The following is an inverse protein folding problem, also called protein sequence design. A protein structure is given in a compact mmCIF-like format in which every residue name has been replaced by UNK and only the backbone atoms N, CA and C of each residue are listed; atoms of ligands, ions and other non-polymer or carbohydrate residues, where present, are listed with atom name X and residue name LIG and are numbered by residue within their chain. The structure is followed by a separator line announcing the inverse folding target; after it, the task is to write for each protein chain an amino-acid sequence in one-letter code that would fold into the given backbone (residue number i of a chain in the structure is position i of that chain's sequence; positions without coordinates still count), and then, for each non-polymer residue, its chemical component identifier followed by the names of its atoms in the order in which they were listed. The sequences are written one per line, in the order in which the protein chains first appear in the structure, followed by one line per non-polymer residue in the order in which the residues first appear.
data_IF_103409634936
#
_entry.id   IF_103409634936
#
_cell.length_a   1.000
_cell.length_b   1.000
_cell.length_c   1.000
_cell.angle_alpha   90.00
_cell.angle_beta   90.00
_cell.angle_gamma   90.00
#
_symmetry.space_group_name_H-M   'P 1'
#
loop_
_entity.id
_entity.type
_entity.pdbx_description
1 polymer ?
#
# COMPACT_ATOMS: atom_id res chain seq x y z
N UNK A 1 -8.91 -12.70 -10.00
CA UNK A 1 -7.73 -11.65 -9.19
C UNK A 1 -8.43 -10.39 -9.28
N UNK A 2 -8.65 -9.69 -10.36
CA UNK A 2 -9.10 -8.10 -10.22
C UNK A 2 -10.35 -8.14 -8.82
N UNK A 3 -11.24 -8.83 -8.99
CA UNK A 3 -12.28 -8.64 -8.36
C UNK A 3 -12.01 -8.97 -6.84
N UNK A 4 -11.05 -9.31 -6.28
CA UNK A 4 -10.32 -9.02 -4.91
C UNK A 4 -9.82 -7.84 -4.56
N UNK A 5 -9.02 -7.44 -5.42
CA UNK A 5 -8.67 -6.32 -5.45
C UNK A 5 -9.35 -5.15 -5.19
N UNK A 6 -10.48 -4.52 -5.60
CA UNK A 6 -11.07 -3.94 -5.66
C UNK A 6 -11.36 -3.39 -3.87
N UNK A 7 -12.48 -4.57 -3.34
CA UNK A 7 -12.66 -4.52 -2.36
C UNK A 7 -11.56 -3.79 -1.08
N UNK A 8 -10.23 -4.73 -1.38
CA UNK A 8 -9.21 -4.62 -0.75
C UNK A 8 -8.42 -3.09 -0.52
N UNK A 9 -8.57 -2.38 -1.80
CA UNK A 9 -8.04 -1.11 -1.76
C UNK A 9 -9.52 0.15 -0.97
N UNK A 10 -10.85 -0.70 -1.40
CA UNK A 10 -11.70 0.30 -0.48
C UNK A 10 -11.59 0.33 0.55
N UNK A 11 -11.10 -0.67 1.45
CA UNK A 11 -11.05 -0.92 2.78
C UNK A 11 -10.01 0.05 3.51
N UNK A 12 -9.09 -0.62 2.55
CA UNK A 12 -7.92 -0.02 3.19
C UNK A 12 -7.82 2.08 2.61
N UNK A 13 -8.59 2.15 1.91
CA UNK A 13 -8.83 3.56 1.73
C UNK A 13 -9.51 4.23 3.22
N UNK A 14 -11.01 3.30 3.68
CA UNK A 14 -11.84 3.57 4.09
C UNK A 14 -10.85 3.49 5.53
N UNK A 15 -9.99 2.80 6.03
CA UNK A 15 -9.01 2.53 6.85
C UNK A 15 -8.25 3.42 7.50
N UNK A 16 -7.67 4.27 5.96
CA UNK A 16 -6.56 5.32 6.16
C UNK A 16 -7.53 6.73 6.16
N UNK A 17 -8.81 6.81 5.98
CA UNK A 17 -9.60 8.08 6.51
C UNK A 17 -10.07 8.22 7.87
N UNK A 18 -10.20 6.79 8.57
CA UNK A 18 -10.45 7.09 10.11
C UNK A 18 -9.44 6.92 10.49
N UNK A 19 -8.17 6.37 9.88
CA UNK A 19 -6.50 6.80 10.91
C UNK A 19 -6.38 7.89 10.73
N UNK A 20 -6.48 8.57 9.78
CA UNK A 20 -6.26 10.38 9.24
C UNK A 20 -6.84 11.26 10.20
N UNK A 21 -8.27 10.53 10.29
CA UNK A 21 -9.03 11.45 11.14
C UNK A 21 -9.11 11.39 13.27
N UNK A 22 -8.30 10.53 13.35
CA UNK A 22 -8.42 10.26 14.52
C UNK A 22 -6.53 10.57 14.88
N UNK A 23 -6.10 10.82 13.70
CA UNK A 23 -4.51 11.33 14.25
C UNK A 23 -4.31 12.77 14.75
N UNK A 24 -5.60 13.53 13.56
CA UNK A 24 -5.63 15.07 13.63
C UNK A 24 -6.04 15.02 15.22
N UNK A 25 -7.10 14.18 15.08
CA UNK A 25 -7.85 14.82 16.25
C UNK A 25 -6.68 14.73 17.62
N UNK A 26 -6.10 13.69 17.56
CA UNK A 26 -5.10 13.25 18.67
C UNK A 26 -4.09 14.86 18.34
N UNK A 27 -3.59 15.31 17.82
CA UNK A 27 -2.34 15.98 17.33
C UNK A 27 -2.83 17.52 17.58
N UNK A 28 -4.26 17.58 17.47
CA UNK A 28 -4.99 18.87 17.67
C UNK A 28 -5.23 18.87 19.50
N UNK A 29 -4.95 17.79 19.81
CA UNK A 29 -5.73 17.77 21.80
C UNK A 29 -4.29 17.83 22.00
N UNK A 30 -3.12 17.19 21.44
CA UNK A 30 -1.46 17.44 22.20
C UNK A 30 -1.13 18.73 22.01
N UNK A 31 -1.60 19.38 20.77
CA UNK A 31 -0.58 21.07 20.82
C UNK A 31 -1.47 21.65 21.73
N UNK A 32 -2.94 21.29 21.85
CA UNK A 32 -3.65 22.34 22.77
C UNK A 32 -4.16 22.05 24.17
N UNK A 33 -3.84 21.21 24.56
CA UNK A 33 -3.75 20.94 26.02
C UNK A 33 -4.86 21.64 26.87
N UNK A 34 -6.15 21.50 27.49
CA UNK A 34 -7.01 22.63 28.50
C UNK A 34 -6.01 22.40 29.66
N UNK A 35 -5.99 23.45 30.35
CA UNK A 35 -5.53 23.88 31.82
C UNK A 35 -5.99 22.97 32.76
N UNK A 36 -5.13 21.99 33.38
CA UNK A 36 -5.43 21.38 34.57
C UNK A 36 -5.55 19.58 33.79
N UNK A 37 -5.90 19.16 32.66
CA UNK A 37 -5.22 17.72 32.26
C UNK A 37 -4.33 17.08 33.04
N UNK A 38 -4.18 15.57 33.58
CA UNK A 38 -3.65 15.06 34.03
C UNK A 38 -2.25 14.68 33.10
N UNK A 39 -2.56 14.67 31.52
CA UNK A 39 -1.68 14.30 30.09
C UNK A 39 -0.72 15.54 30.92
N UNK A 40 1.02 15.01 30.65
CA UNK A 40 1.92 15.87 30.60
C UNK A 40 2.05 17.45 31.87
N UNK A 41 1.17 17.39 32.62
CA UNK A 41 0.97 18.64 33.30
C UNK A 41 0.32 19.53 32.80
N UNK A 42 -0.82 19.23 32.12
CA UNK A 42 -1.38 20.23 30.86
C UNK A 42 -0.60 21.22 30.10
N UNK A 43 0.92 20.46 29.78
CA UNK A 43 1.73 21.21 28.66
C UNK A 43 1.14 20.54 27.80
N UNK A 44 1.07 21.76 26.56
CA UNK A 44 1.17 21.18 25.13
C UNK A 44 2.21 20.24 24.64
N UNK A 45 2.19 19.51 23.82
CA UNK A 45 3.70 18.54 23.62
C UNK A 45 3.51 17.58 22.17
N UNK A 46 4.33 17.09 21.38
CA UNK A 46 4.23 17.12 20.10
C UNK A 46 4.48 15.43 20.30
N UNK A 47 3.45 14.82 19.59
CA UNK A 47 3.78 13.01 19.40
C UNK A 47 4.26 12.34 18.00
N UNK A 48 5.51 12.34 17.68
CA UNK A 48 6.00 12.46 16.44
C UNK A 48 5.05 10.82 15.66
N UNK A 49 5.39 9.84 16.70
CA UNK A 49 4.42 8.36 16.46
C UNK A 49 2.85 8.79 15.48
N UNK A 50 2.43 9.80 16.04
CA UNK A 50 1.01 10.39 15.33
C UNK A 50 1.22 10.97 14.21
N UNK A 51 2.45 11.96 14.32
CA UNK A 51 2.64 12.40 12.91
C UNK A 51 2.83 11.48 12.03
N UNK A 52 3.60 10.47 11.99
CA UNK A 52 4.20 9.31 11.40
C UNK A 52 2.92 8.24 10.81
N UNK A 53 1.75 8.02 11.78
CA UNK A 53 0.72 7.73 10.68
C UNK A 53 -0.25 8.86 10.05
N UNK A 54 0.00 10.18 10.41
CA UNK A 54 -0.73 10.70 9.74
C UNK A 54 -0.57 10.95 8.26
N UNK A 55 1.46 10.79 8.13
CA UNK A 55 1.46 10.95 7.13
C UNK A 55 1.41 9.80 6.23
N UNK A 56 1.57 8.40 6.52
CA UNK A 56 0.80 7.43 6.13
C UNK A 56 -0.65 7.16 6.03
N UNK A 57 -1.41 7.48 6.30
CA UNK A 57 -2.81 7.48 6.64
C UNK A 57 -2.81 8.75 5.24
N UNK A 58 -2.10 9.67 5.34
CA UNK A 58 -2.34 10.83 3.39
C UNK A 58 -1.92 9.88 2.45
N UNK A 59 -0.77 9.03 2.05
CA UNK A 59 -0.07 8.50 1.45
C UNK A 59 -1.10 6.98 0.90
N UNK A 60 -1.13 6.55 1.89
CA UNK A 60 -2.18 5.82 1.27
C UNK A 60 -3.58 6.18 1.03
N UNK A 61 -4.10 7.07 1.61
CA UNK A 61 -5.59 7.97 0.68
C UNK A 61 -5.33 8.64 -0.04
N UNK A 62 -4.23 8.89 -0.92
CA UNK A 62 -4.03 9.30 -1.58
C UNK A 62 -3.71 8.16 -3.16
N UNK A 63 -3.32 7.48 -2.19
CA UNK A 63 -2.83 6.55 -3.41
C UNK A 63 -3.81 5.15 -3.54
N UNK A 64 -4.70 5.13 -2.90
CA UNK A 64 -6.11 4.02 -3.48
C UNK A 64 -6.87 4.84 -4.28
N UNK A 65 -7.16 6.35 -4.50
CA UNK A 65 -8.01 6.49 -5.75
C UNK A 65 -7.30 6.62 -6.80
N UNK A 66 -5.43 6.81 -6.97
CA UNK A 66 -5.03 6.59 -8.06
C UNK A 66 -5.17 5.09 -8.73
N UNK A 67 -5.84 4.32 -8.26
CA UNK A 67 -5.84 2.99 -9.01
C UNK A 67 -7.21 3.04 -10.09
N UNK A 68 -8.06 3.63 -9.43
CA UNK A 68 -9.54 3.65 -9.79
C UNK A 68 -9.48 4.86 -10.85
N UNK A 69 -8.60 5.57 -11.26
CA UNK A 69 -8.22 6.33 -12.38
C UNK A 69 -6.97 6.32 -13.01
N UNK A 70 -6.61 5.10 -14.04
CA UNK A 70 -5.94 4.84 -15.24
C UNK A 70 -5.06 5.57 -15.95
N UNK A 71 -5.82 7.08 -16.06
CA UNK A 71 -5.45 8.02 -16.79
C UNK A 71 -4.44 8.70 -16.33
N UNK A 72 -4.43 9.12 -14.70
CA UNK A 72 -3.86 9.61 -13.84
C UNK A 72 -2.49 9.37 -13.60
N UNK A 73 -2.60 8.21 -13.88
CA UNK A 73 -0.89 6.98 -13.55
C UNK A 73 -0.36 7.02 -14.84
N UNK A 74 -1.39 6.96 -16.41
CA UNK A 74 -0.63 7.13 -17.23
C UNK A 74 0.13 8.45 -17.71
N UNK A 75 -0.13 9.87 -16.94
CA UNK A 75 0.18 10.95 -17.22
C UNK A 75 1.59 11.13 -16.13
N UNK A 76 1.42 10.26 -15.31
CA UNK A 76 3.00 10.57 -14.00
C UNK A 76 4.05 9.63 -15.07
N UNK A 77 3.46 8.48 -15.70
CA UNK A 77 4.59 7.81 -16.05
C UNK A 77 5.61 7.98 -16.91
N UNK A 78 4.43 8.88 -17.86
CA UNK A 78 5.17 9.35 -19.59
C UNK A 78 6.31 10.16 -18.91
N UNK A 79 6.74 10.77 -17.77
CA UNK A 79 7.52 11.79 -17.25
C UNK A 79 8.64 10.96 -16.89
N UNK A 80 8.31 9.87 -16.13
CA UNK A 80 9.49 9.15 -14.78
C UNK A 80 10.08 7.74 -15.47
N UNK A 81 8.86 6.96 -15.59
CA UNK A 81 9.50 5.36 -15.99
C UNK A 81 8.69 4.65 -17.17
N UNK A 82 9.39 5.41 -18.19
CA UNK A 82 8.89 4.38 -19.74
C UNK A 82 9.13 3.17 -19.58
N UNK A 83 10.15 2.43 -18.99
CA UNK A 83 10.84 0.73 -18.94
C UNK A 83 9.92 -0.02 -17.85
N UNK A 84 9.40 0.67 -17.08
CA UNK A 84 8.58 -0.41 -15.95
C UNK A 84 7.12 -0.40 -15.92
N UNK A 85 6.66 -2.32 -15.55
CA UNK A 85 5.70 -2.42 -16.00
C UNK A 85 4.64 -2.28 -14.70
N UNK A 86 3.55 -1.42 -15.06
CA UNK A 86 2.48 -1.22 -13.88
C UNK A 86 2.51 -1.98 -12.80
N UNK A 87 2.44 -3.33 -13.04
CA UNK A 87 2.63 -4.09 -11.72
C UNK A 87 3.75 -4.28 -11.06
N UNK A 88 4.97 -3.85 -11.34
CA UNK A 88 5.93 -3.82 -10.64
C UNK A 88 5.97 -2.44 -9.64
N UNK A 89 5.63 -1.18 -10.26
CA UNK A 89 5.71 -0.08 -9.74
C UNK A 89 4.46 -0.01 -8.70
N UNK A 90 3.31 -0.56 -8.60
CA UNK A 90 2.33 -1.25 -7.74
C UNK A 90 2.78 -1.95 -6.39
N UNK A 91 3.41 -2.99 -6.98
CA UNK A 91 4.35 -3.91 -5.93
C UNK A 91 5.14 -2.76 -5.06
N UNK A 92 5.93 -1.92 -5.51
CA UNK A 92 7.04 -1.14 -4.88
C UNK A 92 6.40 0.06 -4.29
N UNK A 93 5.11 0.47 -4.16
CA UNK A 93 4.36 1.32 -3.81
C UNK A 93 3.67 0.43 -2.55
N UNK A 94 3.33 -0.37 -3.02
CA UNK A 94 2.69 -1.52 -1.75
C UNK A 94 3.40 -1.86 -0.62
N UNK A 95 5.06 -2.27 -1.05
CA UNK A 95 5.51 -2.60 -0.24
C UNK A 95 6.31 -1.60 0.54
N UNK A 96 6.84 -0.22 -0.37
CA UNK A 96 6.65 1.16 0.76
C UNK A 96 5.64 1.40 1.51
N UNK A 97 4.33 1.08 1.35
CA UNK A 97 2.96 1.34 2.04
C UNK A 97 3.33 0.38 3.28
N UNK A 98 3.83 -0.50 3.22
CA UNK A 98 3.89 -1.97 4.21
C UNK A 98 5.14 -1.79 5.08
N UNK A 99 6.05 -1.37 5.08
CA UNK A 99 7.13 -1.12 5.81
C UNK A 99 7.15 -0.01 6.58
N UNK A 100 6.07 1.24 6.21
CA UNK A 100 5.92 2.62 6.82
C UNK A 100 4.53 2.40 7.85
N UNK A 101 3.31 1.25 7.37
CA UNK A 101 2.42 1.41 8.68
C UNK A 101 3.09 -0.37 9.59
N UNK A 102 3.76 -0.78 8.78
CA UNK A 102 4.35 -2.19 10.14
C UNK A 102 5.62 -0.90 11.63
N UNK A 103 5.90 0.09 10.87
CA UNK A 103 7.20 0.98 11.81
C UNK A 103 5.86 1.71 12.65
N UNK A 104 5.09 2.15 12.34
CA UNK A 104 4.24 3.62 13.07
C UNK A 104 3.24 2.41 13.90
N UNK A 105 2.86 1.43 12.90
CA UNK A 105 2.03 0.40 14.25
C UNK A 105 2.71 -0.79 15.53
N UNK A 106 4.22 -0.80 15.03
CA UNK A 106 5.01 -1.44 15.82
C UNK A 106 5.58 -0.41 16.92
N UNK A 107 6.00 0.60 16.77
CA UNK A 107 6.45 1.60 17.35
C UNK A 107 5.18 2.33 18.46
N UNK A 108 4.19 2.29 17.84
CA UNK A 108 2.57 2.57 18.49
C UNK A 108 2.38 2.10 19.86
N UNK A 109 2.64 0.48 19.22
CA UNK A 109 2.46 -0.84 20.51
C UNK A 109 3.57 -0.43 21.57
N UNK A 110 4.51 -0.49 20.89
CA UNK A 110 5.66 -0.08 22.19
C UNK A 110 5.77 0.58 23.58
N UNK A 111 5.47 1.74 23.13
CA UNK A 111 5.29 3.11 23.24
C UNK A 111 4.22 2.95 24.24
N UNK A 112 3.02 2.38 23.88
CA UNK A 112 1.62 2.07 24.72
C UNK A 112 0.77 0.90 24.21
N UNK A 113 1.62 0.04 25.55
CA UNK A 113 1.59 -1.11 25.33
C UNK A 113 0.22 -1.85 25.75
N UNK A 114 -0.54 -1.30 26.93
CA UNK A 114 -1.50 -1.63 27.72
C UNK A 114 -2.09 -0.72 27.82
N UNK A 115 -3.27 -0.23 27.30
CA UNK A 115 -4.22 0.99 27.74
C UNK A 115 -5.57 0.54 28.57
N UNK A 116 -5.79 -0.56 28.48
CA UNK A 116 -6.67 -1.09 29.51
C UNK A 116 -6.93 -0.02 30.59
N UNK A 117 -5.92 0.22 31.15
CA UNK A 117 -6.05 1.28 32.61
C UNK A 117 -7.19 2.35 32.48
N UNK A 118 -6.66 3.11 31.49
CA UNK A 118 -7.47 5.36 31.19
C UNK A 118 -8.15 4.56 30.22
N UNK A 119 -8.94 3.46 29.65
CA UNK A 119 -9.95 4.00 28.98
C UNK A 119 -11.31 4.30 29.39
N UNK A 120 -11.24 5.08 30.68
CA UNK A 120 -12.34 6.11 31.23
C UNK A 120 -12.48 7.56 30.19
N UNK A 121 -10.70 7.86 29.79
CA UNK A 121 -10.27 8.92 29.09
C UNK A 121 -10.77 9.04 27.72
N UNK A 122 -11.53 9.57 26.84
CA UNK A 122 -11.51 9.60 25.55
C UNK A 122 -10.28 9.67 24.92
N UNK A 123 -9.17 10.31 25.06
CA UNK A 123 -8.01 10.74 24.79
C UNK A 123 -6.91 9.15 24.74
N UNK A 124 -7.25 8.22 25.60
CA UNK A 124 -7.23 7.27 25.62
C UNK A 124 -8.03 5.60 24.86
N UNK A 125 -8.97 5.82 24.49
CA UNK A 125 -10.32 5.33 23.77
C UNK A 125 -9.33 5.56 21.75
N UNK A 126 -9.30 7.37 21.65
CA UNK A 126 -8.70 7.58 20.55
C UNK A 126 -7.55 7.12 20.51
N UNK A 127 -6.17 6.45 20.77
CA UNK A 127 -5.33 6.26 20.77
C UNK A 127 -5.08 4.41 20.25
N UNK A 128 -6.22 3.83 21.29
CA UNK A 128 -6.56 2.13 21.50
C UNK A 128 -7.26 2.27 20.10
N UNK A 129 -8.28 3.30 19.32
CA UNK A 129 -8.98 3.31 17.87
C UNK A 129 -7.70 3.53 17.05
N UNK A 130 -6.54 4.26 17.09
CA UNK A 130 -5.64 4.39 15.81
C UNK A 130 -4.71 3.41 15.67
N UNK A 131 -4.23 2.69 16.77
CA UNK A 131 -3.19 2.00 17.28
C UNK A 131 -4.18 0.47 16.26
N UNK A 132 -5.00 -0.02 16.59
CA UNK A 132 -6.27 -0.82 16.22
C UNK A 132 -6.42 -0.50 14.82
N UNK A 133 -6.68 0.36 14.28
CA UNK A 133 -6.66 0.50 12.83
C UNK A 133 -5.62 0.51 11.58
N UNK A 134 -4.31 1.38 12.69
CA UNK A 134 -3.23 0.97 12.16
C UNK A 134 -2.71 -0.59 12.00
N UNK A 135 -2.89 -1.55 12.79
CA UNK A 135 -2.94 -2.88 12.49
C UNK A 135 -3.62 -3.13 11.12
N UNK A 136 -5.04 -3.05 11.42
CA UNK A 136 -5.60 -3.48 10.56
C UNK A 136 -5.87 -3.07 8.76
N UNK A 137 -4.83 -1.83 9.15
CA UNK A 137 -4.83 -1.04 7.49
C UNK A 137 -3.59 -1.93 7.27
N UNK A 138 -2.41 -2.23 7.89
CA UNK A 138 -1.18 -3.25 7.58
C UNK A 138 -1.68 -4.54 7.24
N UNK A 139 -2.47 -5.23 7.86
CA UNK A 139 -2.94 -6.34 7.30
C UNK A 139 -3.71 -6.49 6.04
N UNK A 140 -4.31 -5.22 5.61
CA UNK A 140 -5.33 -5.09 4.32
C UNK A 140 -3.63 -4.79 3.47
N UNK A 141 -2.93 -3.56 3.69
CA UNK A 141 -1.90 -3.68 3.00
C UNK A 141 -0.90 -4.92 2.74
N UNK A 142 -0.57 -5.85 3.35
CA UNK A 142 -0.49 -7.37 3.10
C UNK A 142 -0.96 -8.51 2.63
N UNK A 143 -2.79 -8.67 2.58
CA UNK A 143 -3.36 -8.91 1.40
C UNK A 143 -3.08 -8.60 0.04
N UNK A 144 -3.12 -7.25 0.08
CA UNK A 144 -2.78 -6.81 -1.40
C UNK A 144 -1.29 -6.78 -1.96
N UNK A 145 -0.53 -6.85 -0.97
CA UNK A 145 0.76 -7.66 -1.34
C UNK A 145 0.78 -8.61 -1.69
N UNK A 146 0.74 -9.30 -1.13
CA UNK A 146 0.60 -11.23 -1.52
C UNK A 146 -0.27 -11.61 -2.94
N UNK A 147 -1.67 -10.79 -3.21
CA UNK A 147 -1.96 -10.89 -4.08
C UNK A 147 -1.34 -9.90 -5.37
N UNK A 148 -0.59 -8.91 -5.18
CA UNK A 148 0.04 -8.54 -6.24
C UNK A 148 1.46 -9.12 -6.74
N UNK A 149 1.82 -9.74 -5.70
CA UNK A 149 3.34 -10.84 -6.51
C UNK A 149 2.73 -12.50 -6.09
N UNK A 150 1.52 -13.01 -6.58
CA UNK A 150 1.29 -13.86 -7.04
C UNK A 150 1.47 -14.29 -8.77
N UNK A 151 1.46 -13.77 -9.42
CA UNK A 151 1.54 -12.87 -10.96
C UNK A 151 3.16 -13.35 -11.42
N UNK A 152 4.01 -13.02 -10.15
CA UNK A 152 5.32 -12.93 -10.45
C UNK A 152 5.85 -14.81 -10.46
N UNK A 153 5.59 -15.16 -9.28
CA UNK A 153 5.65 -16.48 -8.58
C UNK A 153 5.05 -17.64 -10.10
N UNK A 154 4.03 -17.09 -10.92
CA UNK A 154 3.63 -18.26 -11.81
C UNK A 154 4.23 -18.13 -13.40
N UNK A 155 5.47 -17.27 -13.42
CA UNK A 155 6.42 -16.55 -14.59
C UNK A 155 7.40 -17.87 -14.51
N UNK A 156 7.32 -19.03 -13.93
CA UNK A 156 8.11 -20.17 -14.22
C UNK A 156 7.86 -21.51 -15.18
N UNK A 157 6.83 -21.00 -16.15
CA UNK A 157 6.69 -21.94 -17.33
C UNK A 157 7.27 -21.62 -18.27
N UNK A 158 8.42 -21.15 -18.91
CA UNK A 158 8.03 -21.44 -20.38
C UNK A 158 7.13 -22.15 -21.21
N UNK A 159 6.52 -21.59 -22.21
CA UNK A 159 5.91 -22.36 -22.95
C UNK A 159 6.94 -23.24 -23.40
N UNK A 160 6.66 -24.49 -23.81
CA UNK A 160 7.58 -25.48 -24.73
C UNK A 160 7.29 -24.60 -26.21
N UNK A 161 8.77 -24.30 -26.52
CA UNK A 161 8.56 -23.57 -27.78
C UNK A 161 8.14 -24.82 -28.67
N UNK A 162 7.38 -24.77 -29.00
CA UNK A 162 6.59 -25.18 -30.45
C UNK A 162 7.82 -24.62 -31.80
N UNK A 163 8.69 -25.49 -31.73
CA UNK A 163 9.99 -24.83 -32.89
C UNK A 163 9.36 -25.11 -34.00
N UNK A 164 8.16 -23.98 -34.40
CA UNK A 164 8.06 -24.78 -36.06
C UNK A 164 9.37 -24.59 -37.07
N UNK A 165 9.34 -26.25 -37.48
CA UNK A 165 10.19 -26.58 -38.55
C UNK A 165 9.82 -25.68 -39.88
N UNK A 166 10.55 -24.87 -39.78
CA UNK A 166 10.39 -24.26 -41.35
C UNK A 166 11.33 -25.98 -42.12
N UNK A 167 10.20 -26.44 -43.02
CA UNK A 167 10.49 -27.05 -43.85
C UNK A 167 11.09 -26.39 -45.17
N UNK A 168 12.48 -26.65 -45.69
CA UNK A 168 12.90 -26.23 -46.70
C UNK A 168 12.13 -26.80 -48.05
N UNK A 169 11.28 -26.38 -48.27
CA UNK A 169 10.78 -26.53 -49.87
C UNK A 169 12.10 -26.63 -50.63
N UNK A 170 12.34 -27.80 -51.14
CA UNK A 170 12.74 -28.62 -53.03
C UNK A 170 12.77 -27.49 -53.13
N UNK A 171 14.09 -27.75 -53.92
CA UNK A 171 14.82 -26.84 -54.92
C UNK A 171 15.33 -28.10 -55.74
N UNK A 172 14.65 -28.51 -56.74
CA UNK A 172 15.53 -29.35 -58.03
C UNK A 172 14.29 -29.93 -58.92
N UNK A 173 14.46 -29.81 -59.92
CA UNK A 173 15.18 -30.31 -61.46
C UNK A 173 14.61 -29.09 -62.08
N UNK A 174 15.64 -28.16 -62.88
CA UNK A 174 15.34 -27.56 -64.31
C UNK A 174 16.49 -28.76 -64.91
N UNK A 175 15.18 -29.81 -65.25
CA UNK A 175 15.51 -30.23 -67.10
C UNK A 175 15.60 -29.47 -68.16
N UNK A 176 17.18 -29.25 -68.57
CA UNK A 176 17.57 -29.02 -69.84
C UNK A 176 17.44 -29.39 -70.85
N UNK A 177 16.30 -29.24 -71.54
CA UNK A 177 16.30 -29.66 -72.71
C UNK A 177 16.37 -28.37 -73.82
N UNK A 178 17.55 -28.58 -74.64
CA UNK A 178 17.87 -27.36 -75.88
C UNK A 178 18.88 -28.18 -76.49
N UNK A 179 18.55 -28.59 -77.79
CA UNK A 179 19.96 -28.47 -78.88
C UNK A 179 20.43 -29.59 -78.97
#
# INVERSE_FOLDING_TARGET
MASVRLPLYCILWFFSVVVFGLTITRLNYTLHLPKGDPLNHGADFYDPVVAELLVCSLLAFGFAPFIFKPDFMSALRVNLFSEVSPAVTETIALAALWLLWLIGAGIATSIWPNLSFCYNFAACRVLAAMTAFAWLGWLTVCGLLVISLFPFFQKDRPPISSRTIEWVGSTSPSVVSAV
#
